data_IF_789869672414
#
_entry.id   IF_789869672414
#
_cell.length_a   1.000
_cell.length_b   1.000
_cell.length_c   1.000
_cell.angle_alpha   90.00
_cell.angle_beta   90.00
_cell.angle_gamma   90.00
#
_symmetry.space_group_name_H-M   'P 1'
#
loop_
_entity.id
_entity.type
_entity.pdbx_description
1 polymer ?
#
# COMPACT_ATOMS: atom_id res chain seq x y z
N UNK A 1 11.45 50.25 -0.27
CA UNK A 1 10.16 49.52 -0.90
C UNK A 1 10.93 47.47 -1.20
N UNK A 2 10.93 47.20 -0.10
CA UNK A 2 11.39 45.83 0.61
C UNK A 2 10.21 45.00 0.10
N UNK A 3 10.51 43.82 -1.17
CA UNK A 3 9.92 43.37 -1.54
C UNK A 3 9.77 41.89 -0.47
N UNK A 4 8.78 41.26 0.40
CA UNK A 4 9.22 40.49 0.95
C UNK A 4 8.43 39.16 -0.04
N UNK A 5 9.81 38.81 -0.02
CA UNK A 5 9.89 37.27 -0.74
C UNK A 5 9.19 35.97 0.16
N UNK A 6 7.97 36.02 -0.03
CA UNK A 6 6.49 35.02 0.63
C UNK A 6 7.50 33.35 0.29
N UNK A 7 8.87 33.15 1.09
CA UNK A 7 8.40 31.61 0.84
C UNK A 7 7.53 31.08 1.28
N UNK A 8 6.89 29.75 0.71
CA UNK A 8 6.01 28.97 0.41
C UNK A 8 6.63 27.80 1.54
N UNK A 9 5.72 27.42 2.45
CA UNK A 9 6.13 26.75 3.37
C UNK A 9 6.42 25.01 2.94
N UNK A 10 7.49 24.32 2.78
CA UNK A 10 8.06 23.31 1.94
C UNK A 10 7.11 22.08 1.78
N UNK A 11 5.69 22.10 2.31
CA UNK A 11 4.77 21.19 1.99
C UNK A 11 3.78 21.92 0.93
N UNK A 12 4.10 23.11 0.57
CA UNK A 12 3.13 23.72 -0.54
C UNK A 12 3.87 23.63 -1.73
N UNK A 13 4.91 23.84 -1.86
CA UNK A 13 5.88 23.86 -3.04
C UNK A 13 6.03 22.40 -3.93
N UNK A 14 6.27 21.27 -2.71
CA UNK A 14 5.78 20.02 -3.34
C UNK A 14 4.74 19.60 -3.86
N UNK A 15 3.64 20.29 -3.09
CA UNK A 15 1.67 19.68 -4.01
C UNK A 15 1.95 20.61 -5.25
N UNK A 16 2.73 21.93 -5.14
CA UNK A 16 2.17 22.03 -6.65
C UNK A 16 2.80 21.55 -7.45
N UNK A 17 4.77 20.99 -7.50
CA UNK A 17 5.17 20.49 -8.12
C UNK A 17 4.34 19.01 -8.50
N UNK A 18 3.97 18.53 -7.71
CA UNK A 18 3.44 17.38 -7.83
C UNK A 18 1.74 17.12 -8.59
N UNK A 19 1.15 18.48 -8.64
CA UNK A 19 -0.27 19.37 -9.34
C UNK A 19 0.71 19.14 -10.67
N UNK A 20 1.30 19.86 -11.16
CA UNK A 20 2.38 19.89 -12.08
C UNK A 20 2.53 18.47 -13.04
N UNK A 21 3.13 17.72 -12.77
CA UNK A 21 3.56 16.46 -12.93
C UNK A 21 2.11 15.86 -12.82
N UNK A 22 1.47 15.47 -12.41
CA UNK A 22 0.10 15.16 -12.71
C UNK A 22 -0.68 15.41 -13.94
N UNK A 23 -0.47 17.07 -14.19
CA UNK A 23 -1.51 17.50 -15.27
C UNK A 23 -0.47 17.06 -16.53
N UNK A 24 0.84 16.93 -16.10
CA UNK A 24 1.61 16.58 -17.38
C UNK A 24 1.39 15.59 -17.77
N UNK A 25 1.51 14.33 -16.89
CA UNK A 25 1.03 13.00 -17.16
C UNK A 25 -0.57 12.53 -17.64
N UNK A 26 -1.42 13.74 -17.44
CA UNK A 26 -2.64 13.93 -18.17
C UNK A 26 -2.68 13.91 -19.87
N UNK A 27 -1.44 15.13 -20.07
CA UNK A 27 -1.63 15.37 -21.02
C UNK A 27 -0.63 14.37 -21.87
N UNK A 28 0.45 13.65 -21.79
CA UNK A 28 1.29 13.11 -21.93
C UNK A 28 0.54 11.50 -22.40
N UNK A 29 -0.85 11.27 -21.52
CA UNK A 29 -0.84 10.13 -22.19
C UNK A 29 -2.30 10.23 -22.58
N UNK A 30 -2.91 11.57 -23.23
CA UNK A 30 -3.80 11.33 -23.15
C UNK A 30 -5.58 11.05 -22.53
N UNK A 31 -5.05 11.71 -21.44
CA UNK A 31 -6.45 11.59 -20.55
C UNK A 31 -7.02 12.76 -19.66
N UNK A 32 -8.31 12.37 -19.48
CA UNK A 32 -9.19 13.42 -19.28
C UNK A 32 -9.26 13.27 -17.27
N UNK A 33 -9.07 14.34 -16.80
CA UNK A 33 -9.19 13.93 -15.26
C UNK A 33 -10.24 13.99 -14.95
N UNK A 34 -11.46 13.00 -13.76
CA UNK A 34 -12.42 12.91 -13.46
C UNK A 34 -12.35 13.37 -12.08
N UNK A 35 -13.25 14.44 -12.00
CA UNK A 35 -13.26 15.00 -9.87
C UNK A 35 -12.02 15.55 -10.02
N UNK A 36 -11.43 15.47 -8.47
CA UNK A 36 -10.93 16.62 -7.82
C UNK A 36 -9.23 15.12 -7.69
N UNK A 37 -8.09 15.68 -7.87
CA UNK A 37 -6.94 14.49 -7.55
C UNK A 37 -6.90 14.77 -6.14
N UNK A 38 -6.59 13.57 -5.71
CA UNK A 38 -6.11 13.38 -4.42
C UNK A 38 -4.58 13.13 -3.61
N UNK A 39 -3.89 13.98 -2.43
CA UNK A 39 -2.64 13.54 -2.43
C UNK A 39 -2.92 12.27 -1.35
N UNK A 40 -1.70 11.48 -1.82
CA UNK A 40 -1.19 10.56 -0.67
C UNK A 40 -0.78 10.52 0.43
N UNK A 41 -0.61 9.89 1.04
CA UNK A 41 0.25 9.97 2.64
C UNK A 41 1.38 10.74 2.64
N UNK A 42 1.45 11.99 3.48
CA UNK A 42 2.74 12.63 3.28
C UNK A 42 2.75 13.25 2.03
N UNK A 43 2.02 13.68 1.52
CA UNK A 43 2.04 14.30 0.06
C UNK A 43 3.23 13.58 -0.79
N UNK A 44 3.12 12.23 -0.84
CA UNK A 44 4.32 11.18 -1.77
C UNK A 44 3.96 11.24 -3.19
N UNK A 45 2.74 11.40 -3.37
CA UNK A 45 1.96 11.29 -4.25
C UNK A 45 0.68 12.25 -4.62
N UNK A 46 -0.11 11.48 -5.99
CA UNK A 46 -1.13 12.30 -6.33
C UNK A 46 -1.79 11.17 -7.27
N UNK A 47 -2.83 10.88 -7.22
CA UNK A 47 -4.20 10.41 -7.75
C UNK A 47 -5.63 10.82 -8.37
N UNK A 48 -5.96 10.19 -9.28
CA UNK A 48 -7.62 10.92 -9.28
C UNK A 48 -8.07 9.68 -10.60
N UNK A 49 -9.20 9.53 -10.77
CA UNK A 49 -9.75 8.88 -11.64
C UNK A 49 -9.76 9.58 -12.92
N UNK A 50 -9.44 8.86 -14.09
CA UNK A 50 -8.85 9.12 -15.43
C UNK A 50 -10.01 8.83 -16.28
N UNK A 51 -10.49 9.12 -17.81
CA UNK A 51 -11.16 8.85 -18.77
C UNK A 51 -10.03 9.13 -19.85
N UNK A 52 -10.16 7.99 -20.75
CA UNK A 52 -9.30 7.39 -21.79
C UNK A 52 -10.16 6.39 -22.97
N UNK A 53 -10.60 6.90 -23.70
CA UNK A 53 -11.81 6.16 -25.00
C UNK A 53 -12.72 5.37 -24.26
N UNK A 54 -13.56 6.51 -23.54
CA UNK A 54 -14.49 5.78 -23.07
C UNK A 54 -14.08 4.71 -21.93
N UNK A 55 -13.11 4.63 -20.71
CA UNK A 55 -12.80 3.43 -20.02
C UNK A 55 -12.17 4.61 -19.06
N UNK A 56 -12.53 4.11 -17.78
CA UNK A 56 -12.28 4.69 -16.73
C UNK A 56 -11.27 4.23 -16.27
N UNK A 57 -10.02 5.07 -15.59
CA UNK A 57 -8.70 4.36 -14.94
C UNK A 57 -8.30 4.94 -13.84
N UNK A 58 -7.41 4.68 -12.82
CA UNK A 58 -6.49 5.46 -12.05
C UNK A 58 -5.00 5.33 -12.22
N UNK A 59 -5.10 7.28 -12.21
CA UNK A 59 -3.63 7.56 -12.79
C UNK A 59 -3.28 7.97 -11.33
N UNK A 60 -2.23 7.56 -11.13
CA UNK A 60 -1.07 7.76 -9.81
C UNK A 60 0.26 8.57 -10.45
N UNK A 61 0.33 9.50 -9.75
CA UNK A 61 1.91 10.65 -9.88
C UNK A 61 2.75 10.16 -8.51
N UNK A 62 3.33 9.28 -8.43
CA UNK A 62 4.54 9.64 -7.15
C UNK A 62 5.92 10.16 -7.99
N UNK A 63 6.93 10.51 -6.58
CA UNK A 63 7.95 11.08 -6.82
C UNK A 63 8.82 10.92 -5.49
N UNK A 64 10.59 10.73 -5.72
CA UNK A 64 11.12 10.73 -5.23
C UNK A 64 12.34 11.11 -5.64
N UNK A 65 13.54 11.57 -4.48
CA UNK A 65 14.52 11.91 -4.51
C UNK A 65 15.55 11.17 -5.64
N UNK A 66 16.49 11.50 -6.49
CA UNK A 66 16.92 10.88 -7.28
C UNK A 66 17.93 9.27 -6.69
N UNK A 67 18.29 9.93 -5.63
CA UNK A 67 19.49 8.64 -4.64
C UNK A 67 18.31 7.81 -4.25
N UNK A 68 17.11 8.11 -3.86
CA UNK A 68 16.25 7.29 -3.48
C UNK A 68 14.89 6.44 -4.23
N UNK A 69 15.21 6.71 -5.54
CA UNK A 69 13.95 6.35 -6.74
C UNK A 69 14.60 5.00 -7.16
N UNK A 70 14.37 4.15 -6.06
CA UNK A 70 15.27 2.58 -6.28
C UNK A 70 15.06 1.79 -5.38
N UNK A 71 14.96 0.68 -5.55
CA UNK A 71 14.60 -0.64 -4.57
C UNK A 71 12.97 -0.72 -4.54
N UNK A 72 12.69 -1.65 -3.60
CA UNK A 72 11.41 -2.83 -3.79
C UNK A 72 10.26 -1.54 -3.51
N UNK A 73 10.23 -0.29 -2.76
CA UNK A 73 8.62 0.37 -2.75
C UNK A 73 8.63 1.39 -4.08
N UNK A 74 9.88 1.33 -4.78
CA UNK A 74 9.63 2.32 -5.91
C UNK A 74 9.09 1.24 -7.18
N UNK A 75 9.86 0.33 -7.36
CA UNK A 75 8.84 -0.32 -8.41
C UNK A 75 7.68 -1.31 -7.91
N UNK A 76 7.69 -1.41 -6.65
CA UNK A 76 5.99 -2.44 -6.48
C UNK A 76 4.96 -2.79 -6.83
N UNK A 77 3.96 -1.80 -7.24
CA UNK A 77 2.75 -1.61 -8.46
C UNK A 77 3.35 -2.72 -9.79
N UNK A 78 4.68 -2.41 -10.04
CA UNK A 78 4.93 -2.98 -11.41
C UNK A 78 5.27 -4.15 -11.21
N UNK A 79 5.74 -4.48 -10.24
CA UNK A 79 6.58 -6.19 -10.14
C UNK A 79 5.15 -6.80 -9.35
N UNK A 80 4.25 -6.26 -8.61
CA UNK A 80 3.08 -6.59 -7.87
C UNK A 80 2.24 -7.49 -9.51
N UNK A 81 2.21 -6.91 -10.94
CA UNK A 81 2.02 -7.35 -11.89
C UNK A 81 2.18 -8.36 -12.25
N UNK A 82 3.11 -9.09 -11.88
CA UNK A 82 3.52 -10.80 -11.79
C UNK A 82 2.83 -11.72 -11.09
N UNK A 83 1.87 -11.20 -9.83
CA UNK A 83 1.34 -11.96 -9.29
C UNK A 83 -0.13 -12.22 -9.62
N UNK A 84 -0.16 -13.64 -9.71
CA UNK A 84 -1.74 -13.83 -10.10
C UNK A 84 -2.59 -14.50 -9.32
N UNK A 85 -4.20 -14.72 -9.30
CA UNK A 85 -4.99 -15.06 -8.10
C UNK A 85 -5.75 -13.99 -7.28
N UNK A 86 -4.94 -12.61 -7.30
CA UNK A 86 -4.98 -11.79 -6.13
C UNK A 86 -5.58 -10.91 -7.29
N UNK A 87 -7.02 -10.53 -6.37
CA UNK A 87 -7.38 -9.44 -7.33
C UNK A 87 -7.17 -7.87 -6.91
N UNK A 88 -6.76 -7.27 -7.47
CA UNK A 88 -6.06 -6.09 -7.48
C UNK A 88 -5.84 -5.17 -9.13
N UNK A 89 -5.40 -3.93 -8.77
CA UNK A 89 -4.93 -3.03 -9.86
C UNK A 89 -4.52 -3.54 -10.97
N UNK A 90 -4.13 -3.57 -12.10
CA UNK A 90 -3.40 -3.92 -12.94
C UNK A 90 -2.82 -2.76 -13.86
N UNK A 91 -1.65 -2.93 -13.53
CA UNK A 91 -0.31 -1.71 -13.91
C UNK A 91 -0.68 -1.57 -15.73
N UNK A 92 -0.94 -0.37 -16.30
CA UNK A 92 -1.49 -0.83 -17.60
C UNK A 92 -0.31 0.05 -18.65
N UNK A 93 0.07 1.38 -17.79
CA UNK A 93 1.47 2.31 -18.12
C UNK A 93 2.26 2.78 -17.26
N UNK A 94 3.48 2.76 -17.47
CA UNK A 94 4.69 3.67 -16.35
C UNK A 94 5.32 4.51 -17.56
N UNK A 95 5.41 6.07 -16.94
CA UNK A 95 6.09 6.68 -17.64
C UNK A 95 6.83 7.84 -16.16
N UNK A 96 8.31 7.96 -16.77
CA UNK A 96 9.49 8.26 -15.51
C UNK A 96 9.77 9.38 -15.84
N UNK A 97 9.87 10.56 -14.93
CA UNK A 97 10.86 11.17 -15.96
C UNK A 97 11.46 11.99 -14.44
N UNK A 98 12.90 12.84 -14.71
CA UNK A 98 13.97 13.47 -14.01
C UNK A 98 13.45 14.69 -14.07
N UNK A 99 13.12 15.84 -13.13
CA UNK A 99 13.22 17.03 -13.16
C UNK A 99 14.03 17.20 -11.88
N UNK A 100 15.38 18.29 -12.23
CA UNK A 100 16.41 18.52 -11.26
C UNK A 100 17.10 17.35 -9.84
N UNK A 101 16.57 17.56 -8.84
CA UNK A 101 16.72 16.33 -7.82
C UNK A 101 15.83 15.30 -7.98
N UNK A 102 14.88 15.37 -8.53
CA UNK A 102 13.61 14.71 -8.17
C UNK A 102 13.01 13.88 -9.39
N UNK A 103 12.63 12.62 -9.01
CA UNK A 103 12.03 11.25 -9.93
C UNK A 103 10.96 11.48 -9.81
N UNK A 104 9.84 11.65 -11.34
CA UNK A 104 8.55 11.07 -10.80
C UNK A 104 8.31 10.27 -11.78
N UNK A 105 7.14 9.57 -11.29
CA UNK A 105 6.59 8.29 -12.12
C UNK A 105 5.16 8.15 -11.68
N UNK A 106 4.92 8.45 -12.85
CA UNK A 106 3.18 8.39 -13.51
C UNK A 106 3.22 6.42 -13.60
N UNK A 107 1.74 6.16 -13.21
CA UNK A 107 1.22 5.07 -12.93
C UNK A 107 0.00 4.71 -13.82
N UNK A 108 -0.13 4.39 -15.04
CA UNK A 108 -1.97 4.11 -15.68
C UNK A 108 -2.59 2.64 -14.72
N UNK A 109 -3.67 2.45 -14.08
CA UNK A 109 -3.66 1.64 -13.75
C UNK A 109 -5.20 1.37 -13.77
N UNK A 110 -5.89 -0.03 -13.69
CA UNK A 110 -7.41 -0.19 -14.30
C UNK A 110 -7.76 0.38 -12.95
N UNK A 111 -8.90 1.07 -12.93
CA UNK A 111 -9.32 1.47 -11.70
C UNK A 111 -10.58 0.63 -10.85
N UNK A 112 -10.41 0.46 -9.66
CA UNK A 112 -11.33 -0.64 -8.73
C UNK A 112 -12.39 -0.05 -8.84
N UNK A 113 -13.59 -0.98 -9.37
CA UNK A 113 -14.92 -1.13 -9.23
C UNK A 113 -15.51 -0.74 -7.75
N UNK A 114 -14.79 -1.61 -7.05
CA UNK A 114 -15.22 -1.11 -5.13
C UNK A 114 -15.19 -0.39 -4.71
N UNK A 115 -15.31 -0.36 -3.30
CA UNK A 115 -15.16 0.68 -2.86
C UNK A 115 -13.98 0.41 -1.41
N UNK A 116 -13.36 1.07 -0.70
CA UNK A 116 -12.50 1.06 0.36
C UNK A 116 -13.31 0.63 1.51
N UNK A 117 -13.15 -0.44 2.14
CA UNK A 117 -13.88 -0.73 3.44
C UNK A 117 -14.08 0.18 4.40
N UNK A 118 -12.68 1.12 4.48
CA UNK A 118 -12.68 2.14 5.46
C UNK A 118 -12.21 3.49 5.18
N UNK A 119 -12.38 4.36 5.12
CA UNK A 119 -11.67 5.98 4.79
C UNK A 119 -10.25 5.55 5.37
N UNK A 120 -10.02 5.69 6.61
CA UNK A 120 -8.68 5.81 6.83
C UNK A 120 -8.78 4.11 7.46
N UNK A 121 -7.20 4.02 7.60
CA UNK A 121 -6.28 2.46 7.76
C UNK A 121 -6.66 1.90 9.23
N UNK A 122 -6.71 2.53 10.17
CA UNK A 122 -7.85 2.51 11.49
C UNK A 122 -8.95 2.33 11.60
N UNK A 123 -9.68 1.27 11.38
CA UNK A 123 -11.24 0.77 11.88
C UNK A 123 -12.30 2.16 12.92
N UNK A 124 -12.69 2.31 12.39
CA UNK A 124 -13.53 3.45 13.25
C UNK A 124 -15.05 2.80 13.66
N UNK A 125 -15.48 1.77 12.66
CA UNK A 125 -16.52 1.56 13.01
C UNK A 125 -16.88 0.03 11.93
N UNK A 126 -17.79 -0.95 12.44
CA UNK A 126 -17.63 -2.27 11.71
C UNK A 126 -17.97 -2.21 9.88
N UNK A 127 -17.04 -2.48 9.25
CA UNK A 127 -17.94 -2.06 7.56
C UNK A 127 -18.98 -3.83 7.73
N UNK A 128 -19.73 -3.52 6.75
CA UNK A 128 -20.92 -4.38 6.41
C UNK A 128 -20.23 -5.39 5.72
N UNK A 129 -19.70 -6.53 5.96
CA UNK A 129 -19.24 -7.74 5.22
C UNK A 129 -19.32 -8.88 5.57
N UNK A 130 -19.64 -9.59 4.50
CA UNK A 130 -20.91 -11.16 4.49
C UNK A 130 -19.46 -11.87 4.72
N UNK A 131 -19.66 -13.50 4.84
CA UNK A 131 -19.17 -14.47 5.07
C UNK A 131 -18.42 -14.95 3.64
N UNK A 132 -18.66 -14.69 2.24
CA UNK A 132 -18.42 -14.06 0.81
C UNK A 132 -17.10 -13.59 0.96
N UNK A 133 -17.00 -12.04 1.54
CA UNK A 133 -16.06 -11.11 1.45
C UNK A 133 -14.69 -11.77 2.22
N UNK A 134 -15.08 -12.03 3.61
CA UNK A 134 -13.78 -12.74 4.07
C UNK A 134 -13.31 -13.79 3.55
N UNK A 135 -13.77 -15.08 2.80
CA UNK A 135 -13.40 -16.06 1.73
C UNK A 135 -12.97 -15.58 0.83
N UNK A 136 -13.31 -14.49 0.33
CA UNK A 136 -12.25 -13.40 -0.65
C UNK A 136 -10.83 -12.82 -0.16
N UNK A 137 -11.00 -12.45 0.70
CA UNK A 137 -9.44 -12.00 1.83
C UNK A 137 -8.55 -12.76 1.71
N UNK A 138 -9.22 -14.24 2.79
CA UNK A 138 -8.45 -15.39 2.98
C UNK A 138 -8.20 -16.24 1.46
N UNK A 139 -8.87 -16.56 0.46
CA UNK A 139 -8.23 -17.11 -0.55
C UNK A 139 -7.47 -16.05 -1.24
N UNK A 140 -6.84 -14.82 -1.14
CA UNK A 140 -6.56 -13.74 -2.03
C UNK A 140 -5.07 -13.57 -1.42
N UNK A 141 -4.96 -13.94 0.47
CA UNK A 141 -3.88 -13.55 0.88
C UNK A 141 -3.02 -15.40 0.69
N UNK A 142 -4.13 -16.19 0.64
CA UNK A 142 -3.18 -17.79 0.43
C UNK A 142 -2.57 -17.79 -0.85
N UNK A 143 -3.57 -16.93 -2.40
CA UNK A 143 -2.76 -16.89 -3.24
C UNK A 143 -1.25 -16.03 -3.40
N UNK A 144 -1.51 -14.51 -3.03
CA UNK A 144 0.04 -13.83 -2.43
C UNK A 144 0.83 -14.97 -1.73
N UNK A 145 0.30 -15.41 -1.00
CA UNK A 145 1.62 -16.29 -0.32
C UNK A 145 2.38 -17.13 -1.17
N UNK A 146 1.72 -17.69 -2.15
CA UNK A 146 2.38 -18.60 -2.88
C UNK A 146 2.93 -17.69 -4.16
N UNK A 147 3.18 -16.74 -3.96
CA UNK A 147 3.79 -15.67 -4.98
C UNK A 147 5.53 -16.14 -5.10
N UNK A 148 6.46 -15.83 -5.96
CA UNK A 148 7.46 -15.66 -5.84
C UNK A 148 8.39 -14.30 -6.03
N UNK A 149 8.93 -13.83 -5.19
CA UNK A 149 9.95 -12.85 -4.74
C UNK A 149 10.83 -12.84 -4.25
N UNK A 150 11.78 -11.81 -4.03
CA UNK A 150 12.96 -11.83 -3.36
C UNK A 150 12.86 -10.46 -2.64
N UNK A 151 11.43 -9.64 -3.21
CA UNK A 151 11.72 -8.02 -2.39
C UNK A 151 11.01 -8.72 -0.95
N UNK A 152 11.64 -7.54 -0.40
CA UNK A 152 11.53 -7.91 1.18
C UNK A 152 10.49 -6.32 1.33
N UNK A 153 9.84 -6.88 2.70
CA UNK A 153 8.46 -6.28 3.42
C UNK A 153 9.46 -5.04 4.48
N UNK A 154 10.04 -5.89 4.81
CA UNK A 154 11.29 -5.35 5.87
C UNK A 154 12.39 -6.11 6.08
N UNK A 155 13.31 -5.25 6.72
CA UNK A 155 14.73 -5.64 6.75
C UNK A 155 14.44 -6.50 8.10
N UNK A 156 14.92 -8.13 8.29
CA UNK A 156 15.09 -8.46 9.79
C UNK A 156 16.09 -7.77 10.61
N UNK A 157 17.37 -7.27 10.18
CA UNK A 157 17.90 -7.17 11.16
C UNK A 157 16.83 -5.23 11.89
N UNK A 158 16.26 -4.93 11.24
CA UNK A 158 15.20 -4.10 11.68
C UNK A 158 14.43 -4.55 12.52
N UNK A 159 13.79 -5.03 12.24
CA UNK A 159 12.48 -5.98 12.71
C UNK A 159 13.48 -6.58 14.09
N UNK A 160 14.20 -7.11 14.46
CA UNK A 160 15.05 -7.28 15.59
C UNK A 160 15.22 -6.41 16.55
N UNK A 161 15.87 -5.75 16.10
CA UNK A 161 16.52 -4.20 16.52
C UNK A 161 14.99 -3.52 17.81
N UNK A 162 13.80 -3.34 16.45
CA UNK A 162 12.79 -2.91 17.10
C UNK A 162 11.95 -3.71 18.42
N UNK A 163 11.70 -5.22 18.59
CA UNK A 163 11.41 -6.08 19.04
C UNK A 163 12.50 -5.80 20.62
N UNK A 164 13.33 -5.90 20.26
CA UNK A 164 14.49 -6.00 21.28
C UNK A 164 14.71 -4.43 22.03
N UNK A 165 14.05 -3.48 21.70
CA UNK A 165 13.96 -1.85 21.84
C UNK A 165 12.91 -1.74 23.17
N UNK A 166 11.68 -2.22 22.12
CA UNK A 166 10.40 -2.10 23.18
C UNK A 166 10.14 -3.17 23.64
N UNK A 167 10.49 -3.81 23.42
CA UNK A 167 10.01 -5.50 24.44
C UNK A 167 11.02 -5.79 25.55
N UNK A 168 11.98 -5.73 24.98
CA UNK A 168 13.63 -5.91 26.25
C UNK A 168 14.01 -7.60 25.66
N UNK A 169 13.52 -8.11 24.87
CA UNK A 169 13.65 -9.28 24.25
C UNK A 169 14.69 -9.33 23.10
N UNK A 170 15.32 -10.64 23.31
CA UNK A 170 16.41 -10.72 22.21
C UNK A 170 15.71 -11.94 21.29
N UNK A 171 15.43 -11.69 19.89
CA UNK A 171 14.65 -12.86 19.18
C UNK A 171 15.97 -13.03 17.95
N UNK A 172 15.66 -14.13 17.64
CA UNK A 172 16.06 -14.83 16.54
C UNK A 172 15.45 -14.57 15.89
N UNK A 173 15.18 -13.92 14.65
CA UNK A 173 14.68 -13.34 13.09
C UNK A 173 15.02 -14.33 11.99
N UNK A 174 14.86 -16.11 11.43
CA UNK A 174 15.06 -16.17 9.78
C UNK A 174 14.40 -15.71 9.44
N UNK A 175 14.33 -15.32 8.18
CA UNK A 175 14.15 -14.90 7.10
C UNK A 175 13.58 -15.60 5.65
N UNK A 176 14.20 -17.30 6.10
CA UNK A 176 13.96 -18.26 5.06
C UNK A 176 12.40 -18.95 5.05
N UNK A 177 11.63 -18.79 6.05
CA UNK A 177 10.20 -19.02 6.17
C UNK A 177 9.50 -17.67 5.61
N UNK A 178 9.85 -16.58 5.56
CA UNK A 178 9.14 -15.40 5.33
C UNK A 178 8.45 -15.93 3.75
N UNK A 179 7.22 -15.24 3.72
CA UNK A 179 5.97 -15.49 2.74
C UNK A 179 5.72 -13.96 1.92
N UNK A 180 5.92 -13.78 0.91
CA UNK A 180 5.17 -13.20 0.17
C UNK A 180 4.01 -12.30 0.80
N UNK A 181 3.62 -10.96 1.40
CA UNK A 181 2.66 -10.84 2.33
C UNK A 181 2.38 -8.90 1.63
N UNK A 182 1.52 -8.36 1.45
CA UNK A 182 0.75 -7.12 1.20
C UNK A 182 1.75 -5.98 1.85
N UNK A 183 2.14 -6.16 2.53
CA UNK A 183 3.18 -5.65 3.68
C UNK A 183 2.22 -3.84 4.15
N UNK A 184 1.19 -3.92 3.85
CA UNK A 184 0.58 -2.16 4.19
C UNK A 184 -1.11 -2.89 4.09
N UNK A 185 -1.50 -3.71 4.83
CA UNK A 185 -2.86 -4.62 4.15
C UNK A 185 -3.85 -3.62 5.44
N UNK A 186 -4.43 -2.69 5.18
CA UNK A 186 -5.12 -2.30 6.37
C UNK A 186 -6.52 -1.69 5.34
N UNK A 187 -7.71 -1.26 6.26
CA UNK A 187 -8.92 -1.23 5.81
C UNK A 187 -9.27 -0.52 4.97
N UNK A 188 -8.48 0.80 4.32
CA UNK A 188 -8.04 1.55 3.18
C UNK A 188 -7.88 0.99 1.96
N UNK A 189 -7.14 -0.35 2.12
CA UNK A 189 -6.30 -0.79 1.38
C UNK A 189 -7.13 -1.89 0.59
N UNK A 190 -7.98 -2.53 1.22
CA UNK A 190 -9.06 -3.61 1.02
C UNK A 190 -10.35 -2.98 0.65
N UNK A 191 -10.77 -3.62 -0.39
CA UNK A 191 -12.08 -2.86 -1.07
C UNK A 191 -13.17 -3.92 -0.92
N UNK A 192 -14.53 -3.49 -1.10
CA UNK A 192 -15.83 -4.09 -1.47
C UNK A 192 -16.01 -4.33 -2.23
N UNK A 193 -17.43 -5.04 -2.43
CA UNK A 193 -18.55 -4.52 -3.70
C UNK A 193 -18.03 -4.43 -5.11
N UNK A 194 -17.19 -4.99 -5.97
CA UNK A 194 -16.62 -5.91 -5.41
C UNK A 194 -15.22 -5.98 -4.93
N UNK A 195 -14.32 -7.11 -4.01
CA UNK A 195 -13.64 -7.64 -3.44
C UNK A 195 -12.12 -7.31 -4.25
N UNK A 196 -11.31 -5.99 -4.05
CA UNK A 196 -9.74 -6.20 -4.51
C UNK A 196 -8.80 -5.63 -2.95
N UNK A 197 -7.62 -5.60 -2.87
CA UNK A 197 -6.81 -4.62 -2.19
C UNK A 197 -6.00 -4.35 -3.41
N UNK A 198 -5.77 -3.14 -2.87
CA UNK A 198 -4.99 -1.65 -3.58
C UNK A 198 -3.87 -1.37 -3.19
N UNK A 199 -2.83 -0.75 -3.29
CA UNK A 199 -1.62 -0.02 -3.01
C UNK A 199 -0.52 -1.07 -2.60
N UNK A 200 -0.15 -1.54 -3.39
CA UNK A 200 0.88 -2.49 -4.13
C UNK A 200 2.10 -2.37 -3.89
N UNK A 201 2.51 -0.87 -3.24
CA UNK A 201 3.71 -0.67 -3.14
C UNK A 201 4.68 -1.26 -2.21
N UNK A 202 4.46 -1.96 -1.09
CA UNK A 202 5.16 -2.21 0.11
C UNK A 202 5.63 -4.28 0.40
N UNK A 203 4.49 -4.45 -0.72
CA UNK A 203 4.67 -6.31 -1.37
C UNK A 203 6.25 -6.97 -1.19
N UNK A 204 6.38 -7.69 -0.22
CA UNK A 204 7.00 -8.70 -0.40
C UNK A 204 7.40 -9.74 0.83
N UNK A 205 8.45 -10.07 0.93
CA UNK A 205 8.74 -11.43 2.37
C UNK A 205 8.81 -10.94 3.21
N UNK A 206 7.77 -11.24 4.56
CA UNK A 206 7.41 -11.01 5.61
C UNK A 206 7.23 -12.37 6.84
N UNK A 207 7.10 -12.16 7.92
CA UNK A 207 7.10 -13.31 8.50
C UNK A 207 5.57 -13.51 8.24
N UNK A 208 5.79 -15.22 8.18
CA UNK A 208 3.71 -15.47 8.01
C UNK A 208 3.21 -15.10 8.58
N UNK A 209 1.89 -14.66 8.39
CA UNK A 209 0.51 -14.23 9.39
C UNK A 209 1.03 -12.54 9.67
N UNK A 210 2.22 -12.04 9.01
CA UNK A 210 2.06 -10.31 9.06
C UNK A 210 0.77 -9.20 8.48
N UNK A 211 0.45 -9.90 7.18
CA UNK A 211 -0.55 -8.90 7.16
C UNK A 211 -1.93 -9.15 7.92
N UNK A 212 -1.96 -10.38 8.78
CA UNK A 212 -3.16 -10.94 9.51
C UNK A 212 -3.09 -9.61 10.92
N UNK A 213 -1.96 -9.41 11.22
CA UNK A 213 -1.34 -9.06 12.38
C UNK A 213 -1.29 -7.65 12.12
N UNK A 214 -1.38 -7.21 11.09
CA UNK A 214 -1.27 -5.56 10.45
C UNK A 214 -2.56 -5.47 10.43
N UNK A 215 -3.95 -5.99 9.70
CA UNK A 215 -4.92 -6.14 10.24
C UNK A 215 -5.58 -5.68 11.49
N UNK A 216 -5.07 -6.80 12.18
CA UNK A 216 -5.70 -7.13 13.56
C UNK A 216 -5.38 -5.82 14.41
N UNK A 217 -4.34 -5.32 14.04
CA UNK A 217 -3.77 -3.78 14.77
C UNK A 217 -4.58 -2.99 14.50
N UNK A 218 -5.05 -2.91 13.06
CA UNK A 218 -5.77 -1.53 13.04
C UNK A 218 -7.63 -2.08 12.99
N UNK A 219 -7.28 -2.89 13.57
CA UNK A 219 -9.33 -3.38 14.46
C UNK A 219 -9.53 -3.39 15.02
N UNK A 220 -8.20 -3.19 16.43
CA UNK A 220 -8.70 -3.34 17.42
C UNK A 220 -9.46 -2.08 18.01
N UNK A 221 -9.94 -1.51 17.94
CA UNK A 221 -10.93 -0.18 17.96
C UNK A 221 -12.26 -0.77 17.73
N UNK A 222 -12.35 -2.03 16.96
CA UNK A 222 -13.68 -2.50 17.19
C UNK A 222 -13.66 -3.68 17.09
N UNK A 223 -13.91 -4.37 18.62
CA UNK A 223 -13.17 -5.48 19.08
C UNK A 223 -13.87 -6.73 18.51
N UNK A 224 -15.03 -6.99 18.01
CA UNK A 224 -15.34 -8.14 17.03
C UNK A 224 -15.18 -7.99 15.94
N UNK A 225 -14.89 -6.97 14.95
CA UNK A 225 -13.70 -7.23 13.81
C UNK A 225 -12.78 -7.69 14.27
N UNK A 226 -12.22 -7.08 15.04
CA UNK A 226 -10.15 -8.03 15.85
C UNK A 226 -10.91 -9.01 16.02
N UNK A 227 -11.75 -9.45 17.02
CA UNK A 227 -11.85 -11.09 17.30
C UNK A 227 -12.33 -11.64 15.94
N UNK A 228 -12.89 -11.25 14.68
CA UNK A 228 -13.14 -12.11 13.87
C UNK A 228 -11.84 -12.10 13.43
N UNK A 229 -11.00 -11.34 12.98
CA UNK A 229 -9.70 -11.91 12.22
C UNK A 229 -8.70 -12.78 13.09
N UNK A 230 -8.81 -12.28 14.18
CA UNK A 230 -8.37 -13.32 15.34
C UNK A 230 -8.64 -14.79 15.37
N UNK A 231 -10.19 -15.00 14.81
CA UNK A 231 -10.32 -16.50 14.81
C UNK A 231 -9.93 -17.06 13.40
N UNK A 232 -10.01 -16.21 12.15
CA UNK A 232 -10.02 -16.73 11.24
C UNK A 232 -8.26 -16.64 10.61
N UNK A 233 -7.49 -16.28 10.98
CA UNK A 233 -6.18 -15.81 10.80
C UNK A 233 -5.34 -17.19 11.97
N UNK A 234 -6.22 -17.51 12.73
CA UNK A 234 -5.22 -18.03 13.94
C UNK A 234 -4.09 -18.84 13.65
N UNK A 235 -4.18 -19.82 12.86
CA UNK A 235 -3.11 -20.32 12.36
C UNK A 235 -1.63 -19.76 12.07
N UNK A 236 -1.92 -18.78 11.42
CA UNK A 236 -1.03 -17.36 10.79
C UNK A 236 -0.48 -16.54 12.31
N UNK A 237 -1.64 -16.47 13.13
CA UNK A 237 -1.35 -15.38 13.99
C UNK A 237 -0.81 -16.16 15.22
N UNK A 238 -0.60 -17.54 15.32
CA UNK A 238 -0.05 -18.19 16.64
C UNK A 238 0.64 -18.54 16.01
N UNK A 239 1.33 -18.84 14.82
CA UNK A 239 2.80 -19.47 14.22
C UNK A 239 3.68 -18.56 14.99
N UNK A 240 4.85 -18.73 15.06
CA UNK A 240 6.63 -18.08 14.99
C UNK A 240 6.52 -16.92 14.27
N UNK A 241 6.17 -16.75 13.01
CA UNK A 241 6.05 -15.53 12.37
C UNK A 241 4.88 -14.66 12.35
N UNK A 242 3.93 -15.27 13.28
CA UNK A 242 2.51 -14.36 13.42
C UNK A 242 3.29 -13.96 14.85
N UNK A 243 3.55 -14.44 15.32
CA UNK A 243 4.08 -13.77 17.01
C UNK A 243 5.69 -12.80 16.97
N UNK A 244 5.90 -12.90 16.07
CA UNK A 244 6.86 -12.10 15.49
C UNK A 244 6.28 -10.45 14.95
N UNK A 245 5.22 -10.49 14.39
CA UNK A 245 4.61 -9.78 13.52
C UNK A 245 3.82 -9.15 14.40
N UNK A 246 2.87 -9.52 15.11
CA UNK A 246 2.21 -9.21 16.19
C UNK A 246 2.97 -7.90 17.25
N UNK A 247 4.00 -8.58 17.82
CA UNK A 247 5.40 -7.90 18.04
C UNK A 247 5.87 -6.79 17.66
N UNK A 248 5.53 -6.93 16.60
CA UNK A 248 6.58 -5.86 15.56
C UNK A 248 5.07 -4.98 15.07
N UNK A 249 4.09 -5.25 15.15
CA UNK A 249 2.89 -4.59 14.25
C UNK A 249 2.67 -3.33 15.29
N UNK A 250 1.99 -3.67 16.83
CA UNK A 250 2.03 -3.31 17.99
C UNK A 250 2.36 -2.70 18.95
#
# INVERSE_FOLDING_TARGET
>A
MTTVETTAAPGSALRVALRTAHSRSLADLGLNAIGRARFGWRDRSIGSVVERAGGRYWLRVVWSARDRARGSWWTGNRDASQIDGVAKPRLLEVRAWEEGPLVYRAELMTLLPGRACATDAVLAGAPALDESWWGELERNLEALSDARTDRMVLDPEIMRRRISVFFGIEMDIDSDDWVPSHGDLHWNNIHRDPFAIADWEAWGLAPRGYDAAFLLGHSLAVPHVADQIARRFRRDLESEGGIVSVSYTH
#
